data_IF_837438851489
#
_entry.id   IF_837438851489
#
_cell.length_a   1.000
_cell.length_b   1.000
_cell.length_c   1.000
_cell.angle_alpha   90.00
_cell.angle_beta   90.00
_cell.angle_gamma   90.00
#
_symmetry.space_group_name_H-M   'P 1'
#
loop_
_entity.id
_entity.type
_entity.pdbx_description
1 polymer ?
#
# COMPACT_ATOMS: atom_id res chain seq x y z
N UNK A 1 -14.45 1.01 2.12
CA UNK A 1 -13.13 2.01 2.12
C UNK A 1 -12.33 1.69 3.86
N UNK A 2 -13.26 2.10 4.95
CA UNK A 2 -13.03 1.76 6.16
C UNK A 2 -11.81 0.41 6.56
N UNK A 3 -12.15 -0.51 5.85
CA UNK A 3 -11.43 -1.60 6.04
C UNK A 3 -10.27 -2.08 5.59
N UNK A 4 -10.00 -1.12 4.61
CA UNK A 4 -8.44 -1.15 4.11
C UNK A 4 -7.46 -0.04 5.09
N UNK A 5 -8.26 1.18 5.47
CA UNK A 5 -7.39 1.89 6.06
C UNK A 5 -7.55 1.68 6.87
N UNK A 6 -8.18 0.76 8.24
CA UNK A 6 -7.85 -0.19 9.58
C UNK A 6 -6.58 -1.65 8.94
N UNK A 7 -6.68 -1.87 7.74
CA UNK A 7 -5.98 -3.24 7.39
C UNK A 7 -4.22 -2.67 7.37
N UNK A 8 -4.22 -1.28 6.36
CA UNK A 8 -2.82 -0.22 6.40
C UNK A 8 -2.48 -0.16 7.91
N UNK A 9 -3.23 0.66 8.80
CA UNK A 9 -2.93 1.01 10.16
C UNK A 9 -2.03 -0.40 10.82
N UNK A 10 -2.80 -1.26 10.82
CA UNK A 10 -2.74 -2.70 11.57
C UNK A 10 -0.94 -3.41 10.69
N UNK A 11 -0.65 -3.19 9.59
CA UNK A 11 0.63 -3.37 8.44
C UNK A 11 1.68 -2.34 9.28
N UNK A 12 1.42 -1.46 9.63
CA UNK A 12 2.13 -0.14 9.69
C UNK A 12 3.14 -0.30 10.99
N UNK A 13 1.64 -0.48 12.09
CA UNK A 13 1.99 -1.12 13.64
C UNK A 13 3.17 -2.04 13.63
N UNK A 14 2.90 -3.70 12.82
CA UNK A 14 3.59 -4.29 13.03
C UNK A 14 4.89 -4.39 12.42
N UNK A 15 4.66 -3.33 11.67
CA UNK A 15 6.41 -3.15 10.91
C UNK A 15 6.74 -2.52 11.82
N UNK A 16 6.43 -1.43 12.50
CA UNK A 16 7.20 -0.55 13.59
C UNK A 16 7.52 -1.65 14.88
N UNK A 17 7.19 -2.80 15.40
CA UNK A 17 7.16 -3.93 16.21
C UNK A 17 8.38 -4.89 15.47
N UNK A 18 8.43 -5.05 14.31
CA UNK A 18 9.62 -5.90 13.70
C UNK A 18 10.60 -4.89 13.45
N UNK A 19 10.62 -3.82 12.67
CA UNK A 19 11.67 -2.85 13.25
C UNK A 19 13.11 -2.79 14.49
N UNK A 20 11.61 -2.67 14.96
CA UNK A 20 12.08 -2.56 16.59
C UNK A 20 13.12 -4.16 17.25
N UNK A 21 12.37 -5.24 17.00
CA UNK A 21 12.96 -6.62 17.20
C UNK A 21 14.78 -7.03 16.73
N UNK A 22 14.68 -6.64 15.44
CA UNK A 22 16.07 -7.49 14.72
C UNK A 22 16.92 -6.31 14.11
N UNK A 23 17.65 -5.71 14.93
CA UNK A 23 18.75 -4.77 14.40
C UNK A 23 19.52 -4.80 13.15
N UNK A 24 19.92 -6.57 12.94
CA UNK A 24 20.59 -6.81 11.67
C UNK A 24 20.11 -7.06 10.38
N UNK A 25 18.30 -6.87 10.41
CA UNK A 25 17.47 -7.65 9.27
C UNK A 25 16.87 -5.88 8.89
N UNK A 26 17.05 -5.06 10.11
CA UNK A 26 16.53 -3.84 9.63
C UNK A 26 16.66 -3.29 8.29
N UNK A 27 17.58 -2.72 7.98
CA UNK A 27 17.57 -2.46 6.23
C UNK A 27 16.87 -3.53 4.89
N UNK A 28 16.61 -4.54 5.64
CA UNK A 28 15.79 -5.70 4.58
C UNK A 28 14.99 -5.30 4.79
N UNK A 29 14.00 -5.26 5.83
CA UNK A 29 12.72 -4.86 6.80
C UNK A 29 12.42 -3.46 6.20
N UNK A 30 12.99 -2.48 5.80
CA UNK A 30 13.13 -0.92 5.98
C UNK A 30 12.91 -1.25 4.12
N UNK A 31 13.26 -1.87 3.38
CA UNK A 31 13.34 -2.32 2.07
C UNK A 31 12.57 -2.97 1.40
N UNK A 32 11.78 -3.92 1.92
CA UNK A 32 10.61 -4.94 2.46
C UNK A 32 8.85 -3.71 2.87
N UNK A 33 8.99 -2.64 3.66
CA UNK A 33 8.28 -1.97 3.79
C UNK A 33 8.01 -0.86 2.46
N UNK A 34 9.05 -0.39 2.06
CA UNK A 34 9.10 0.77 1.08
C UNK A 34 8.58 0.01 -0.09
N UNK A 35 8.77 -1.04 -0.14
CA UNK A 35 7.82 -1.95 -1.39
C UNK A 35 6.32 -2.00 -1.54
N UNK A 36 5.91 -2.32 0.00
CA UNK A 36 4.67 -2.73 0.35
C UNK A 36 4.03 -1.05 0.04
N UNK A 37 4.84 0.22 0.98
CA UNK A 37 3.92 0.93 0.49
C UNK A 37 3.57 1.92 -0.67
N UNK A 38 4.43 1.30 -1.71
CA UNK A 38 4.63 1.60 -2.98
C UNK A 38 3.27 0.74 -4.01
N UNK A 39 3.52 -0.72 -3.62
CA UNK A 39 2.43 -1.86 -3.85
C UNK A 39 1.20 -1.10 -3.73
N UNK A 40 0.72 -0.62 -2.27
CA UNK A 40 -0.56 -0.13 -1.87
C UNK A 40 -0.94 1.08 -2.62
N UNK A 41 0.39 2.34 -2.69
CA UNK A 41 -0.40 3.61 -3.29
C UNK A 41 -0.79 3.36 -5.11
N UNK A 42 0.20 1.95 -5.95
CA UNK A 42 -0.18 1.53 -7.21
C UNK A 42 -1.52 0.90 -7.33
N UNK A 43 -1.81 0.01 -6.46
CA UNK A 43 -3.49 -0.36 -5.89
C UNK A 43 -3.98 0.64 -5.47
N UNK A 44 -3.85 1.73 -5.29
CA UNK A 44 -4.90 2.65 -4.86
C UNK A 44 -5.53 3.45 -6.21
N UNK A 45 -3.99 3.92 -6.79
CA UNK A 45 -3.85 4.53 -8.30
C UNK A 45 -4.76 4.09 -9.32
N UNK A 46 -4.59 2.48 -9.32
CA UNK A 46 -5.45 1.60 -10.54
C UNK A 46 -6.77 1.60 -10.09
N UNK A 47 -7.11 1.30 -8.92
CA UNK A 47 -8.34 1.50 -8.17
C UNK A 47 -8.99 3.00 -8.56
N UNK A 48 -8.56 4.55 -8.71
CA UNK A 48 -8.85 5.24 -8.65
C UNK A 48 -8.82 6.10 -9.71
N UNK A 49 -7.70 5.40 -10.77
CA UNK A 49 -7.15 6.68 -12.12
C UNK A 49 -8.81 5.97 -12.55
N UNK A 50 -9.08 7.39 -13.22
CA UNK A 50 -10.83 7.70 -13.79
C UNK A 50 -10.83 7.01 -15.53
N UNK A 51 -10.14 5.93 -15.87
CA UNK A 51 -10.27 5.32 -16.96
C UNK A 51 -10.60 4.06 -17.15
N UNK A 52 -11.82 3.68 -17.75
CA UNK A 52 -12.73 3.10 -18.34
C UNK A 52 -14.16 2.71 -18.18
N UNK A 53 -15.07 3.59 -17.69
CA UNK A 53 -16.68 3.37 -17.87
C UNK A 53 -17.09 3.98 -19.31
N UNK A 54 -17.15 3.20 -20.59
CA UNK A 54 -17.68 3.45 -21.65
C UNK A 54 -18.30 4.76 -21.43
N UNK A 55 -17.83 5.86 -22.11
CA UNK A 55 -18.84 6.54 -22.53
C UNK A 55 -18.77 6.59 -23.93
N UNK A 56 -19.94 5.78 -24.52
CA UNK A 56 -20.35 5.53 -25.96
C UNK A 56 -20.35 6.95 -26.90
N UNK A 57 -19.22 6.89 -27.94
CA UNK A 57 -19.26 8.12 -28.93
C UNK A 57 -20.46 8.26 -29.35
N UNK A 58 -21.40 9.27 -28.38
CA UNK A 58 -23.02 9.74 -28.46
C UNK A 58 -22.25 10.94 -29.52
N UNK A 59 -23.01 11.26 -30.66
CA UNK A 59 -23.11 12.27 -31.74
C UNK A 59 -22.01 12.67 -32.21
#
# INVERSE_FOLDING_TARGET
MLDLGRAILRLEKVKGELLNTDPRDKEKLLAASRKVDELVMEYYRVKHSPETTGSAARR
#
